data_IF_850111527896
#
_entry.id   IF_850111527896
#
_cell.length_a   1.000
_cell.length_b   1.000
_cell.length_c   1.000
_cell.angle_alpha   90.00
_cell.angle_beta   90.00
_cell.angle_gamma   90.00
#
_symmetry.space_group_name_H-M   'P 1'
#
loop_
_entity.id
_entity.type
_entity.pdbx_description
1 polymer ?
#
# COMPACT_ATOMS: atom_id res chain seq x y z
N UNK A 1 -17.27 3.01 6.48
CA UNK A 1 -17.20 4.26 7.32
C UNK A 1 -15.30 4.44 7.04
N UNK A 2 -15.13 5.84 6.81
CA UNK A 2 -14.19 6.14 5.55
C UNK A 2 -12.61 6.65 7.22
N UNK A 3 -11.83 6.72 6.74
CA UNK A 3 -10.16 7.37 7.92
C UNK A 3 -9.59 8.17 6.74
N UNK A 4 -8.85 9.29 7.12
CA UNK A 4 -7.40 9.94 6.33
C UNK A 4 -6.40 9.59 7.26
N UNK A 5 -6.70 8.96 8.35
CA UNK A 5 -5.53 8.47 9.14
C UNK A 5 -4.72 7.31 8.68
N UNK A 6 -3.61 7.55 7.86
CA UNK A 6 -2.66 6.08 7.11
C UNK A 6 -2.65 5.59 8.67
N UNK A 7 -1.79 5.74 9.72
CA UNK A 7 -1.44 4.67 10.18
C UNK A 7 -2.61 3.64 11.39
N UNK A 8 -3.40 4.63 11.74
CA UNK A 8 -4.88 3.85 12.16
C UNK A 8 -5.43 2.82 10.76
N UNK A 9 -5.58 3.27 10.00
CA UNK A 9 -5.77 2.53 9.14
C UNK A 9 -4.57 1.27 8.57
N UNK A 10 -3.63 1.71 8.33
CA UNK A 10 -2.66 0.29 8.10
C UNK A 10 -2.70 -0.67 9.38
N UNK A 11 -2.63 0.15 10.89
CA UNK A 11 -3.07 -0.82 11.73
C UNK A 11 -4.02 -1.92 12.04
N UNK A 12 -4.96 -1.64 11.22
CA UNK A 12 -6.10 -2.58 10.73
C UNK A 12 -5.89 -3.45 9.29
N UNK A 13 -5.68 -3.02 8.75
CA UNK A 13 -5.40 -3.24 7.36
C UNK A 13 -3.88 -4.86 7.59
N UNK A 14 -2.99 -4.07 8.46
CA UNK A 14 -1.68 -5.35 8.67
C UNK A 14 -1.02 -5.83 7.42
N UNK A 15 -0.84 -5.07 6.46
CA UNK A 15 -0.03 -5.79 5.37
C UNK A 15 1.26 -6.50 5.98
N UNK A 16 1.52 -7.91 5.52
CA UNK A 16 2.37 -8.52 6.65
C UNK A 16 3.34 -9.02 5.49
N UNK A 17 2.75 -9.95 4.71
CA UNK A 17 4.21 -10.73 3.35
C UNK A 17 4.23 -9.73 2.57
N UNK A 18 5.19 -9.99 2.12
CA UNK A 18 6.18 -8.92 0.87
C UNK A 18 5.41 -8.94 -0.20
N UNK A 19 4.23 -9.75 -0.87
CA UNK A 19 3.31 -9.38 -1.85
C UNK A 19 2.31 -8.37 -1.59
N UNK A 20 1.68 -8.65 -0.41
CA UNK A 20 0.73 -7.31 0.32
C UNK A 20 1.20 -6.39 0.55
N UNK A 21 2.58 -5.89 1.04
CA UNK A 21 3.13 -4.58 1.15
C UNK A 21 3.43 -4.39 -0.62
N UNK A 22 3.52 -4.84 -1.29
CA UNK A 22 4.42 -4.60 -2.56
C UNK A 22 2.61 -4.03 -3.37
N UNK A 23 2.10 -4.86 -3.17
CA UNK A 23 0.98 -5.09 -4.18
C UNK A 23 0.20 -3.38 -3.14
N UNK A 24 -0.07 -3.43 -2.37
CA UNK A 24 -0.47 -2.05 -1.73
C UNK A 24 0.25 -0.84 -2.36
N UNK A 25 1.56 -0.65 -2.22
CA UNK A 25 2.20 0.23 -2.92
C UNK A 25 2.04 0.29 -4.12
N UNK A 26 2.20 -0.68 -5.13
CA UNK A 26 1.81 -0.40 -6.20
C UNK A 26 0.69 -0.43 -7.11
N UNK A 27 -0.88 -0.88 -6.50
CA UNK A 27 -2.06 -0.09 -6.36
C UNK A 27 -2.12 1.12 -5.98
N UNK A 28 -1.50 1.95 -5.11
CA UNK A 28 -1.56 3.29 -5.12
C UNK A 28 -0.83 4.08 -6.58
N UNK A 29 0.04 3.71 -5.78
CA UNK A 29 1.12 4.72 -7.11
C UNK A 29 0.41 4.18 -8.92
N UNK A 30 -0.16 3.23 -8.94
CA UNK A 30 -0.72 3.33 -10.76
C UNK A 30 -2.03 3.55 -10.30
N UNK A 31 -3.02 4.09 -8.93
CA UNK A 31 -4.18 4.07 -9.08
C UNK A 31 -5.60 2.59 -9.26
N UNK A 32 -4.83 1.64 -9.67
CA UNK A 32 -5.41 0.71 -9.79
C UNK A 32 -5.33 -0.68 -8.94
N UNK A 33 -6.25 -1.48 -8.98
CA UNK A 33 -6.53 -2.47 -7.78
C UNK A 33 -5.54 -3.68 -7.90
N UNK A 34 -4.79 -3.98 -7.30
CA UNK A 34 -3.68 -5.04 -7.06
C UNK A 34 -3.77 -5.96 -5.77
N UNK A 35 -3.60 -7.24 -5.90
CA UNK A 35 -4.10 -8.59 -4.82
C UNK A 35 -5.46 -8.02 -4.49
N UNK A 36 -5.31 -8.15 -2.69
CA UNK A 36 -6.00 -7.58 -2.15
C UNK A 36 -6.54 -6.26 -1.96
N UNK A 37 -6.08 -5.65 -2.67
CA UNK A 37 -6.19 -3.89 -2.15
C UNK A 37 -6.75 -3.24 -3.71
N UNK A 38 -8.07 -3.13 -3.24
CA UNK A 38 -9.22 -2.25 -4.03
C UNK A 38 -9.14 -0.75 -4.26
N UNK A 39 -8.69 -0.23 -5.24
CA UNK A 39 -7.97 1.27 -4.99
C UNK A 39 -9.49 1.43 -6.45
N UNK A 40 -9.97 2.66 -5.60
CA UNK A 40 -10.90 3.73 -6.97
C UNK A 40 -10.58 5.12 -6.81
N UNK A 41 -10.87 4.96 -8.30
CA UNK A 41 -10.50 6.67 -8.44
C UNK A 41 -11.78 7.53 -7.85
N UNK A 42 -12.58 8.46 -7.26
CA UNK A 42 -13.65 9.10 -6.83
C UNK A 42 -12.85 10.70 -7.23
N UNK A 43 -13.03 11.29 -8.62
CA UNK A 43 -12.76 12.24 -9.14
C UNK A 43 -11.27 12.74 -8.41
N UNK A 44 -10.87 13.48 -7.47
CA UNK A 44 -9.75 13.60 -7.19
C UNK A 44 -9.31 13.04 -6.27
N UNK A 45 -9.71 11.82 -5.09
CA UNK A 45 -9.59 11.32 -4.49
C UNK A 45 -9.99 10.02 -5.00
N UNK A 46 -8.59 9.15 -3.55
CA UNK A 46 -8.03 7.93 -3.85
C UNK A 46 -8.98 7.28 -3.30
N UNK A 47 -10.17 6.30 -2.78
CA UNK A 47 -10.53 5.19 -2.08
C UNK A 47 -9.77 3.87 -1.98
N UNK A 48 -9.72 3.61 -0.63
CA UNK A 48 -7.98 2.25 -0.68
C UNK A 48 -9.38 1.28 0.52
N UNK A 49 -9.67 0.36 -0.14
CA UNK A 49 -10.16 -0.49 1.10
C UNK A 49 -9.87 -2.42 0.83
N UNK A 50 -10.16 -3.10 1.97
CA UNK A 50 -9.21 -4.50 1.50
C UNK A 50 -10.70 -5.02 2.82
N UNK A 51 -11.04 -6.65 1.90
CA UNK A 51 -12.11 -7.34 2.49
C UNK A 51 -12.23 -7.67 3.86
N UNK A 52 -11.13 -7.62 4.71
CA UNK A 52 -11.41 -7.97 6.07
C UNK A 52 -11.35 -6.33 7.27
N UNK A 53 -11.06 -5.42 6.66
CA UNK A 53 -11.43 -3.80 7.26
C UNK A 53 -12.50 -3.37 6.47
N UNK A 54 -13.44 -2.89 7.98
CA UNK A 54 -14.66 -2.22 6.87
C UNK A 54 -14.89 -0.94 6.86
N UNK A 55 -13.39 -0.29 7.18
CA UNK A 55 -13.34 1.45 7.10
C UNK A 55 -12.21 1.24 5.77
N UNK A 56 -12.23 2.25 4.71
CA UNK A 56 -11.93 2.56 3.23
C UNK A 56 -11.12 3.53 3.58
N UNK A 57 -9.80 3.84 3.32
CA UNK A 57 -8.71 5.06 3.61
C UNK A 57 -9.04 5.55 2.58
N UNK A 58 -9.01 6.97 2.69
CA UNK A 58 -8.97 8.52 1.77
C UNK A 58 -7.89 8.65 0.92
N UNK A 59 -7.25 9.14 0.43
CA UNK A 59 -6.46 9.89 -0.01
C UNK A 59 -7.03 11.35 -1.09
N UNK A 60 -6.71 12.38 -0.20
CA UNK A 60 -7.57 13.42 -0.51
C UNK A 60 -7.08 14.10 -1.71
N UNK A 61 -5.33 13.77 -2.31
CA UNK A 61 -4.90 14.31 -2.76
C UNK A 61 -3.45 13.93 -3.87
N UNK A 62 -2.56 14.27 -4.66
CA UNK A 62 -1.89 13.54 -5.12
C UNK A 62 -0.37 13.76 -3.93
N UNK A 63 -0.74 15.24 -3.64
CA UNK A 63 0.17 14.84 -2.57
C UNK A 63 0.03 14.30 -1.35
N UNK A 64 -1.07 14.08 -1.03
CA UNK A 64 -1.50 13.19 0.45
C UNK A 64 -0.99 11.49 -0.51
N UNK A 65 -0.87 11.55 -1.72
CA UNK A 65 -0.97 10.09 -2.19
C UNK A 65 0.98 9.59 -2.33
N UNK A 66 1.48 10.73 -2.03
CA UNK A 66 3.16 10.59 -1.96
C UNK A 66 3.61 10.67 -0.57
N UNK A 67 2.57 11.04 0.81
CA UNK A 67 2.99 10.95 1.84
C UNK A 67 2.46 9.95 2.03
N UNK A 68 1.99 9.44 1.80
CA UNK A 68 1.00 7.82 1.68
C UNK A 68 1.61 6.76 1.14
N UNK A 69 2.31 6.67 0.65
CA UNK A 69 3.71 6.13 -0.17
C UNK A 69 4.68 5.96 0.34
N UNK A 70 5.08 7.16 0.66
CA UNK A 70 6.22 7.71 1.95
C UNK A 70 6.28 6.83 3.39
N UNK A 71 5.43 6.52 3.37
CA UNK A 71 4.64 5.87 5.62
C UNK A 71 5.10 4.30 4.63
N UNK A 72 4.38 3.96 3.75
CA UNK A 72 4.36 2.22 3.30
C UNK A 72 6.20 2.29 3.25
N UNK A 73 6.61 3.19 2.77
CA UNK A 73 8.26 2.84 2.42
C UNK A 73 9.04 2.69 4.04
N UNK A 74 8.75 3.89 4.53
CA UNK A 74 9.16 3.95 6.40
C UNK A 74 9.07 2.40 6.75
N UNK A 75 7.79 2.20 7.06
CA UNK A 75 7.40 1.22 7.97
C UNK A 75 7.30 -0.19 7.32
N UNK A 76 7.28 -0.38 6.02
CA UNK A 76 7.44 -1.95 5.47
C UNK A 76 8.46 -2.31 4.57
N UNK A 77 9.49 -1.03 4.15
CA UNK A 77 10.54 -1.27 2.79
C UNK A 77 12.02 -0.88 3.20
N UNK A 78 12.14 -0.90 4.53
CA UNK A 78 13.16 -0.09 5.14
C UNK A 78 13.61 1.02 4.59
N UNK A 79 12.63 1.58 4.16
CA UNK A 79 12.64 3.25 3.83
C UNK A 79 13.88 2.97 2.08
N UNK A 80 13.48 1.99 1.04
CA UNK A 80 13.85 1.68 0.06
C UNK A 80 13.48 2.63 -0.99
N UNK A 81 14.66 3.27 -1.20
CA UNK A 81 14.66 4.21 -2.43
C UNK A 81 14.31 3.91 -3.70
N UNK A 82 14.56 2.49 -4.13
CA UNK A 82 14.12 1.59 -5.33
C UNK A 82 13.25 0.40 -4.56
N UNK A 83 11.81 0.70 -4.88
CA UNK A 83 10.96 -0.31 -4.09
C UNK A 83 10.91 -1.51 -5.07
N UNK A 84 11.42 -1.53 -6.40
CA UNK A 84 11.35 -2.25 -7.32
C UNK A 84 11.96 -3.46 -7.24
N UNK A 85 13.51 -2.98 -6.69
CA UNK A 85 14.67 -4.11 -6.09
C UNK A 85 14.41 -4.13 -4.87
N UNK A 86 13.68 -3.09 -4.07
CA UNK A 86 13.61 -3.82 -2.76
C UNK A 86 12.17 -5.13 -2.98
N UNK A 87 11.43 -5.43 -3.43
CA UNK A 87 10.25 -6.15 -3.26
C UNK A 87 11.36 -7.71 -4.39
N UNK A 88 11.87 -6.98 -5.32
CA UNK A 88 12.57 -8.64 -6.07
C UNK A 88 13.55 -8.99 -5.07
N UNK A 89 14.26 -8.15 -4.18
CA UNK A 89 15.20 -9.40 -2.80
C UNK A 89 14.23 -9.80 -2.24
N UNK A 90 13.23 -9.45 -1.68
CA UNK A 90 12.36 -9.88 -0.69
C UNK A 90 12.15 -11.11 -1.13
N UNK A 91 11.26 -11.16 -2.32
CA UNK A 91 10.37 -12.52 -3.09
C UNK A 91 11.67 -13.41 -3.18
N UNK A 92 12.79 -13.09 -3.39
CA UNK A 92 13.80 -13.87 -3.48
C UNK A 92 14.36 -14.65 -2.30
N UNK A 93 14.16 -13.79 -1.12
CA UNK A 93 14.48 -14.33 0.27
C UNK A 93 13.29 -15.15 0.60
N UNK A 94 11.98 -14.66 0.38
CA UNK A 94 10.89 -15.54 0.38
C UNK A 94 11.22 -16.72 -0.11
N UNK A 95 11.31 -17.29 -1.34
CA UNK A 95 11.32 -17.89 -2.12
C UNK A 95 12.87 -18.28 -2.40
N UNK A 96 13.68 -19.04 -1.67
CA UNK A 96 14.98 -19.48 -1.76
C UNK A 96 15.53 -20.13 -2.97
N UNK A 97 14.69 -20.50 -3.78
CA UNK A 97 14.89 -22.05 -4.69
C UNK A 97 14.42 -21.33 -6.17
N UNK A 98 15.01 -20.22 -6.22
CA UNK A 98 15.55 -19.81 -7.92
C UNK A 98 16.89 -20.46 -8.21
#
# INVERSE_FOLDING_TARGET
MSTTDYEEWLSLAEPDETEEIYGLYEAVSLEETNGIWNVIRNGKKLVISVGHVKQSLIIASDTAKLSFLSILKEKYMDDANDVESWYGFQRNMDNPKA
#
